data_IF_149140973872
#
_entry.id   IF_149140973872
#
_cell.length_a   1.000
_cell.length_b   1.000
_cell.length_c   1.000
_cell.angle_alpha   90.00
_cell.angle_beta   90.00
_cell.angle_gamma   90.00
#
_symmetry.space_group_name_H-M   'P 1'
#
loop_
_entity.id
_entity.type
_entity.pdbx_description
1 polymer ?
#
# COMPACT_ATOMS: atom_id res chain seq x y z
N UNK A 1 -11.70 -9.89 6.15
CA UNK A 1 -11.23 -11.24 6.75
C UNK A 1 -12.33 -11.75 8.16
N UNK A 2 -13.47 -11.07 8.44
CA UNK A 2 -14.08 -11.91 9.55
C UNK A 2 -15.23 -12.97 8.63
N UNK A 3 -15.65 -12.39 7.10
CA UNK A 3 -16.05 -13.64 6.43
C UNK A 3 -15.02 -15.18 5.89
N UNK A 4 -13.87 -14.60 5.36
CA UNK A 4 -12.49 -15.77 5.80
C UNK A 4 -12.80 -16.28 7.30
N UNK A 5 -12.75 -16.07 8.19
CA UNK A 5 -12.54 -16.65 9.15
C UNK A 5 -13.96 -17.38 10.00
N UNK A 6 -15.01 -16.80 9.57
CA UNK A 6 -17.20 -17.81 9.70
C UNK A 6 -16.51 -18.98 8.50
N UNK A 7 -16.04 -18.88 7.42
CA UNK A 7 -16.06 -19.73 6.16
C UNK A 7 -14.75 -20.63 6.60
N UNK A 8 -13.76 -20.41 7.12
CA UNK A 8 -12.69 -21.37 7.75
C UNK A 8 -13.15 -22.35 8.79
N UNK A 9 -13.94 -21.68 9.62
CA UNK A 9 -14.94 -22.84 10.96
C UNK A 9 -15.84 -23.46 10.00
N UNK A 10 -16.47 -23.06 9.11
CA UNK A 10 -17.32 -24.12 8.41
C UNK A 10 -17.01 -25.25 7.74
N UNK A 11 -15.88 -24.69 6.98
CA UNK A 11 -15.13 -25.74 6.21
C UNK A 11 -14.71 -26.78 7.48
N UNK A 12 -14.13 -26.30 8.66
CA UNK A 12 -13.59 -27.66 9.27
C UNK A 12 -14.71 -28.56 10.45
N UNK A 13 -15.92 -27.72 10.20
CA UNK A 13 -17.05 -28.17 10.74
C UNK A 13 -17.39 -29.40 9.74
N UNK A 14 -17.87 -28.57 8.10
CA UNK A 14 -18.16 -29.99 7.55
C UNK A 14 -17.02 -31.13 7.21
N UNK A 15 -15.20 -30.93 7.15
CA UNK A 15 -14.70 -31.85 7.01
C UNK A 15 -14.60 -32.78 8.73
N UNK A 16 -15.47 -32.55 9.73
CA UNK A 16 -15.58 -33.31 11.16
C UNK A 16 -16.55 -33.93 10.87
N UNK A 17 -18.09 -33.37 10.31
CA UNK A 17 -19.44 -34.26 9.58
C UNK A 17 -19.06 -35.25 8.48
N UNK A 18 -17.84 -35.02 7.75
CA UNK A 18 -17.53 -36.51 6.29
C UNK A 18 -16.69 -37.02 7.37
N UNK A 19 -16.62 -36.98 8.40
CA UNK A 19 -14.81 -37.70 9.48
C UNK A 19 -13.99 -37.96 8.04
N UNK A 20 -13.53 -36.76 8.00
CA UNK A 20 -12.14 -36.82 7.21
C UNK A 20 -11.17 -36.59 8.14
N UNK A 21 -10.23 -37.19 8.11
CA UNK A 21 -8.92 -36.66 8.72
C UNK A 21 -8.48 -35.08 8.94
N UNK A 22 -8.46 -34.28 10.23
CA UNK A 22 -7.93 -33.33 10.15
C UNK A 22 -6.29 -33.29 10.23
N UNK A 23 -5.79 -34.27 10.56
CA UNK A 23 -4.36 -34.19 10.55
C UNK A 23 -3.44 -33.89 9.21
N UNK A 24 -4.18 -33.26 8.38
CA UNK A 24 -3.78 -32.46 7.10
C UNK A 24 -3.92 -30.71 7.20
N UNK A 25 -5.13 -30.55 8.01
CA UNK A 25 -5.19 -29.21 8.10
C UNK A 25 -4.58 -28.32 8.77
N UNK A 26 -3.77 -27.34 8.75
CA UNK A 26 -3.38 -26.33 9.09
C UNK A 26 -3.58 -26.15 11.02
N UNK A 27 -2.29 -26.19 11.68
CA UNK A 27 -2.60 -25.98 13.11
C UNK A 27 -3.67 -25.17 13.66
N UNK A 28 -3.14 -23.75 13.09
CA UNK A 28 -3.46 -22.46 13.03
C UNK A 28 -5.07 -22.44 12.86
N UNK A 29 -5.33 -22.89 11.75
CA UNK A 29 -6.91 -23.10 11.25
C UNK A 29 -7.81 -23.32 12.60
N UNK A 30 -7.48 -24.20 13.23
CA UNK A 30 -8.63 -24.66 14.67
C UNK A 30 -8.68 -23.41 15.60
N UNK A 31 -8.15 -22.46 15.85
CA UNK A 31 -8.00 -21.07 16.87
C UNK A 31 -7.56 -20.25 16.47
N UNK A 32 -8.08 -19.98 15.12
CA UNK A 32 -7.55 -18.79 13.96
C UNK A 32 -9.09 -17.99 14.76
N UNK A 33 -8.54 -16.43 15.36
CA UNK A 33 -9.81 -15.52 15.29
C UNK A 33 -8.71 -14.41 14.04
N UNK A 34 -9.40 -13.80 13.29
CA UNK A 34 -9.03 -12.32 12.64
C UNK A 34 -8.80 -11.22 13.54
N UNK A 35 -6.75 -10.84 13.34
CA UNK A 35 -6.63 -9.57 14.26
C UNK A 35 -6.70 -8.60 13.90
N UNK A 36 -8.43 -8.38 13.35
CA UNK A 36 -8.87 -7.51 12.91
C UNK A 36 -10.67 -7.64 13.40
N UNK A 37 -10.84 -8.47 14.24
CA UNK A 37 -12.02 -8.76 14.94
C UNK A 37 -12.72 -7.34 15.39
N UNK A 38 -13.75 -6.93 15.24
CA UNK A 38 -13.97 -5.98 16.51
C UNK A 38 -13.58 -4.47 15.77
N UNK A 39 -12.58 -4.27 15.05
CA UNK A 39 -12.17 -3.42 14.30
C UNK A 39 -12.88 -2.85 13.18
N UNK A 40 -13.26 -1.99 13.26
CA UNK A 40 -14.45 -1.05 12.07
C UNK A 40 -13.77 -0.10 11.40
N UNK A 41 -12.23 0.62 12.05
CA UNK A 41 -11.81 1.10 11.24
C UNK A 41 -10.55 0.56 10.92
N UNK A 42 -9.95 1.61 9.93
CA UNK A 42 -8.76 1.38 9.20
C UNK A 42 -8.35 2.20 7.99
N UNK A 43 -7.03 1.54 7.61
CA UNK A 43 -6.33 2.91 6.19
C UNK A 43 -5.53 4.19 7.15
N UNK A 44 -5.54 3.67 8.51
CA UNK A 44 -4.14 4.54 9.31
C UNK A 44 -2.71 4.05 8.73
N UNK A 45 -1.95 4.98 9.34
CA UNK A 45 -0.43 4.47 8.98
C UNK A 45 -0.27 3.78 10.13
N UNK A 46 0.48 2.39 9.84
CA UNK A 46 1.24 1.47 10.61
C UNK A 46 2.70 2.26 11.79
N UNK A 47 3.41 1.98 12.57
CA UNK A 47 3.84 2.29 13.49
C UNK A 47 5.45 1.74 12.48
N UNK A 48 5.14 1.03 12.03
CA UNK A 48 6.70 0.49 11.38
C UNK A 48 6.72 1.47 9.93
N UNK A 49 5.82 1.84 9.17
CA UNK A 49 5.50 2.89 8.25
C UNK A 49 5.88 4.75 8.70
N UNK A 50 5.50 4.64 10.18
CA UNK A 50 6.35 5.55 10.70
C UNK A 50 7.62 5.89 10.85
N UNK A 51 8.19 4.65 11.52
CA UNK A 51 9.32 4.61 11.70
C UNK A 51 10.06 4.57 10.39
N UNK A 52 9.78 3.67 9.03
CA UNK A 52 10.41 3.79 7.74
C UNK A 52 10.60 5.21 7.36
N UNK A 53 9.37 6.08 7.28
CA UNK A 53 9.47 7.38 6.90
C UNK A 53 10.09 8.24 7.69
N UNK A 54 10.12 8.51 9.25
CA UNK A 54 10.54 9.08 9.76
C UNK A 54 12.32 8.61 9.71
N UNK A 55 13.02 7.72 9.66
CA UNK A 55 14.42 7.25 8.74
C UNK A 55 14.34 7.72 8.00
N UNK A 56 13.96 8.13 6.97
CA UNK A 56 13.87 7.89 5.66
C UNK A 56 14.49 9.90 5.52
N UNK A 57 13.38 10.64 6.36
CA UNK A 57 14.03 11.47 6.24
C UNK A 57 15.17 12.53 6.77
N UNK A 58 15.81 11.59 8.16
CA UNK A 58 16.66 11.58 8.33
C UNK A 58 17.81 11.27 7.19
N UNK A 59 17.96 10.18 6.56
CA UNK A 59 18.97 9.90 5.54
C UNK A 59 18.57 10.88 4.40
N UNK A 60 17.41 11.55 3.90
CA UNK A 60 17.40 12.40 2.84
C UNK A 60 18.64 13.83 3.32
N UNK A 61 17.96 14.58 4.56
CA UNK A 61 18.63 15.39 4.91
C UNK A 61 20.26 15.31 5.30
N UNK A 62 20.93 13.83 5.50
CA UNK A 62 22.34 13.43 5.83
C UNK A 62 22.83 13.83 4.40
N UNK A 63 21.90 13.28 3.34
CA UNK A 63 22.39 13.02 2.07
C UNK A 63 22.71 13.90 1.12
N UNK A 64 22.05 15.04 1.99
CA UNK A 64 21.97 16.10 0.86
C UNK A 64 22.05 17.77 1.93
N UNK A 65 23.15 17.88 2.77
CA UNK A 65 23.36 18.45 3.53
C UNK A 65 23.11 19.83 2.90
N UNK A 66 23.47 19.80 1.85
CA UNK A 66 23.67 21.71 1.01
C UNK A 66 22.54 22.28 0.94
N UNK A 67 21.55 21.63 0.89
CA UNK A 67 20.39 21.56 0.42
C UNK A 67 19.39 21.85 1.71
N UNK A 68 19.85 21.79 2.96
CA UNK A 68 18.70 21.43 4.33
C UNK A 68 19.87 22.30 5.18
N UNK A 69 20.72 23.28 4.69
CA UNK A 69 21.36 24.36 5.45
C UNK A 69 20.89 25.33 5.87
N UNK A 70 19.77 25.86 5.28
CA UNK A 70 18.80 27.16 5.72
C UNK A 70 17.63 26.42 6.91
N UNK A 71 16.77 27.72 7.56
CA UNK A 71 16.20 26.91 8.46
C UNK A 71 14.57 27.13 7.67
N UNK A 72 14.25 26.38 8.19
CA UNK A 72 12.36 25.56 7.12
C UNK A 72 11.69 27.16 7.17
N UNK A 73 11.61 27.35 5.99
CA UNK A 73 10.52 27.78 5.91
C UNK A 73 9.23 27.26 4.75
N UNK A 74 8.09 27.53 4.93
CA UNK A 74 6.92 26.45 4.13
C UNK A 74 7.14 27.09 2.43
N UNK A 75 7.46 27.84 2.00
CA UNK A 75 7.58 28.49 0.70
C UNK A 75 8.63 27.53 0.16
N UNK A 76 10.10 27.09 0.89
CA UNK A 76 11.36 26.99 0.75
C UNK A 76 11.17 25.28 0.39
N UNK A 77 10.73 24.46 1.67
CA UNK A 77 10.60 23.14 2.19
C UNK A 77 9.05 22.37 1.62
N UNK A 78 7.81 23.02 0.83
CA UNK A 78 6.80 23.09 0.63
C UNK A 78 6.90 21.42 0.66
N UNK A 79 5.74 20.50 2.10
CA UNK A 79 5.56 18.98 2.08
C UNK A 79 3.89 19.24 1.70
N UNK A 80 3.81 18.41 0.15
CA UNK A 80 2.59 18.68 -0.02
C UNK A 80 1.97 16.98 0.06
N UNK A 81 0.87 16.56 0.57
CA UNK A 81 -0.24 15.58 0.38
C UNK A 81 -1.49 15.27 -0.09
N UNK A 82 -1.87 14.39 -0.63
CA UNK A 82 -3.19 14.17 -0.24
C UNK A 82 -4.02 14.27 0.58
N UNK A 83 -5.12 14.36 0.19
CA UNK A 83 -5.74 14.76 1.65
C UNK A 83 -6.93 13.26 2.09
N UNK A 84 -5.68 12.21 2.34
CA UNK A 84 -5.76 10.85 2.96
C UNK A 84 -5.17 10.92 4.40
N UNK A 85 -5.64 10.45 5.32
CA UNK A 85 -5.03 10.42 7.11
C UNK A 85 -3.60 9.77 6.94
N UNK A 86 -3.28 8.78 6.77
CA UNK A 86 -1.82 7.96 6.08
C UNK A 86 -1.04 8.51 5.49
N UNK A 87 -1.60 9.30 4.77
CA UNK A 87 -0.67 10.14 3.44
C UNK A 87 -0.22 11.41 4.49
N UNK A 88 -1.19 11.98 5.25
CA UNK A 88 -0.62 13.00 5.77
C UNK A 88 0.03 13.06 7.01
N UNK A 89 0.05 11.68 7.94
CA UNK A 89 0.83 10.96 8.93
C UNK A 89 2.47 10.49 8.24
N UNK A 90 2.23 10.34 7.04
CA UNK A 90 3.29 9.76 6.74
C UNK A 90 4.07 10.89 6.21
N UNK A 91 3.52 12.30 5.92
CA UNK A 91 4.26 13.47 5.66
C UNK A 91 4.72 14.13 7.10
N UNK A 92 4.06 13.92 8.14
CA UNK A 92 4.58 14.27 9.05
C UNK A 92 5.90 13.32 10.01
N UNK A 93 5.64 12.36 9.77
CA UNK A 93 6.73 11.05 10.60
C UNK A 93 8.28 11.12 9.38
N UNK A 94 7.62 11.74 7.93
CA UNK A 94 9.14 12.06 7.27
C UNK A 94 9.67 13.77 7.56
N UNK A 95 8.53 14.43 7.82
CA UNK A 95 8.94 16.19 8.34
C UNK A 95 9.72 15.60 9.69
N UNK A 96 9.45 14.95 10.27
CA UNK A 96 10.11 15.14 11.70
C UNK A 96 11.59 14.41 11.55
N UNK A 97 11.62 13.40 11.01
CA UNK A 97 13.24 12.93 10.14
C UNK A 97 13.47 14.17 9.75
N UNK A 98 13.11 14.51 8.94
CA UNK A 98 13.86 15.64 8.41
C UNK A 98 14.72 16.80 8.87
N UNK A 99 13.30 17.05 10.16
CA UNK A 99 13.81 18.44 10.76
C UNK A 99 14.05 17.94 12.30
N UNK A 100 14.42 16.89 12.42
CA UNK A 100 15.11 16.49 13.92
C UNK A 100 16.42 17.07 14.23
N UNK A 101 16.18 17.82 15.03
CA UNK A 101 17.34 18.65 15.74
C UNK A 101 17.55 19.98 15.34
N UNK A 102 16.58 20.59 14.42
CA UNK A 102 16.64 22.06 13.88
C UNK A 102 15.23 22.69 14.63
N UNK A 103 15.16 22.39 15.79
CA UNK A 103 14.03 23.25 16.29
C UNK A 103 14.23 23.26 18.03
N UNK A 104 13.14 23.35 18.51
CA UNK A 104 13.34 23.81 20.28
C UNK A 104 11.99 22.65 20.65
N UNK A 105 11.52 22.32 20.39
CA UNK A 105 10.39 21.26 20.68
C UNK A 105 10.53 19.98 20.97
N UNK A 106 10.79 19.56 22.59
CA UNK A 106 10.97 18.30 22.93
C UNK A 106 12.29 17.76 23.29
N UNK A 107 12.78 16.62 23.87
CA UNK A 107 13.61 16.20 23.73
C UNK A 107 14.75 15.90 22.50
N UNK A 108 13.61 15.68 21.37
CA UNK A 108 14.07 15.40 20.20
C UNK A 108 14.43 16.90 19.34
N UNK A 109 14.37 17.72 19.92
CA UNK A 109 14.45 19.32 19.35
C UNK A 109 14.07 19.68 18.15
N UNK A 110 12.58 19.42 18.19
CA UNK A 110 11.76 18.81 16.59
C UNK A 110 11.28 20.86 16.15
N UNK A 111 11.69 20.66 14.85
CA UNK A 111 11.02 22.10 14.07
C UNK A 111 9.54 21.73 13.69
N UNK A 112 8.54 22.11 13.67
CA UNK A 112 7.25 22.55 13.35
C UNK A 112 7.34 22.47 11.99
N UNK A 113 6.49 21.85 10.93
CA UNK A 113 6.07 22.67 9.72
C UNK A 113 4.99 22.24 9.24
N UNK A 114 4.88 22.73 7.89
CA UNK A 114 3.54 22.90 7.45
C UNK A 114 3.14 21.49 6.32
N UNK A 115 2.10 21.03 6.49
CA UNK A 115 1.71 19.97 5.71
C UNK A 115 0.81 20.49 4.98
N UNK A 116 0.54 20.07 3.19
CA UNK A 116 -0.70 21.10 2.88
C UNK A 116 -1.30 19.49 2.47
N UNK A 117 -2.77 20.02 1.86
CA UNK A 117 -3.07 19.34 0.89
C UNK A 117 -4.57 19.78 0.03
N UNK A 118 -4.37 19.28 -1.14
CA UNK A 118 -5.82 19.51 -2.10
C UNK A 118 -7.04 18.81 -1.71
N UNK A 119 -7.75 19.55 -1.79
CA UNK A 119 -9.46 18.45 -1.66
C UNK A 119 -9.51 17.20 -2.28
N UNK A 120 -10.06 15.83 -1.95
CA UNK A 120 -9.89 14.91 -2.66
C UNK A 120 -10.42 15.20 -4.43
N UNK A 121 -11.81 15.80 -4.04
CA UNK A 121 -12.37 15.86 -5.47
C UNK A 121 -11.85 16.84 -6.49
N UNK A 122 -10.63 17.60 -6.14
CA UNK A 122 -10.22 18.33 -7.22
C UNK A 122 -8.46 18.55 -7.37
N UNK A 123 -7.98 17.15 -6.59
CA UNK A 123 -6.47 17.11 -6.76
C UNK A 123 -5.82 16.38 -7.78
N UNK A 124 -6.09 17.35 -8.81
CA UNK A 124 -5.05 16.79 -10.18
C UNK A 124 -3.97 16.80 -10.27
N UNK A 125 -3.21 16.43 -9.03
CA UNK A 125 -1.90 16.83 -9.20
C UNK A 125 -1.37 15.23 -8.28
N UNK A 126 -1.82 15.22 -7.28
CA UNK A 126 -1.54 13.98 -6.61
C UNK A 126 -2.17 12.60 -6.59
N UNK A 127 -3.59 13.46 -6.89
CA UNK A 127 -5.13 12.47 -7.01
C UNK A 127 -5.23 12.45 -8.61
N UNK A 128 -4.96 12.86 -9.35
CA UNK A 128 -5.39 12.70 -11.08
C UNK A 128 -5.87 11.25 -11.39
N UNK A 129 -6.00 10.18 -10.66
CA UNK A 129 -6.40 8.54 -11.09
C UNK A 129 -8.05 9.00 -10.22
N UNK A 130 -8.56 9.86 -9.49
CA UNK A 130 -9.34 10.16 -9.05
C UNK A 130 -10.31 10.81 -9.52
N UNK A 131 -9.25 11.74 -10.26
CA UNK A 131 -10.03 13.19 -11.27
C UNK A 131 -10.19 12.95 -12.60
N UNK A 132 -9.80 11.74 -13.30
CA UNK A 132 -10.34 11.51 -14.18
C UNK A 132 -11.16 10.59 -14.65
N UNK A 133 -11.90 11.06 -15.21
CA UNK A 133 -13.71 10.39 -15.61
C UNK A 133 -12.78 9.25 -16.44
N UNK A 134 -12.55 9.26 -17.55
CA UNK A 134 -12.03 8.48 -18.47
C UNK A 134 -11.19 6.88 -18.27
N UNK A 135 -10.36 8.05 -17.02
CA UNK A 135 -9.46 6.30 -16.04
C UNK A 135 -10.36 5.26 -15.43
N UNK A 136 -11.69 5.97 -14.69
CA UNK A 136 -12.37 5.36 -13.93
C UNK A 136 -13.30 3.95 -14.79
N UNK A 137 -13.79 4.87 -16.01
CA UNK A 137 -14.34 4.06 -16.96
C UNK A 137 -13.47 3.17 -17.68
N UNK A 138 -12.25 3.51 -17.87
CA UNK A 138 -11.51 2.46 -18.51
C UNK A 138 -11.03 1.41 -17.45
N UNK A 139 -11.16 2.02 -16.12
CA UNK A 139 -11.02 0.61 -15.03
C UNK A 139 -11.45 -0.50 -14.96
N UNK A 140 -12.69 0.46 -15.04
CA UNK A 140 -13.72 -0.79 -14.77
C UNK A 140 -14.54 -1.31 -15.98
N UNK A 141 -14.24 -0.94 -17.07
CA UNK A 141 -13.52 -2.24 -18.42
C UNK A 141 -13.07 -3.34 -18.74
N UNK A 142 -11.62 -3.11 -18.18
CA UNK A 142 -10.83 -3.58 -17.70
C UNK A 142 -10.56 -4.57 -16.70
N UNK A 143 -11.51 -4.79 -15.81
CA UNK A 143 -11.98 -5.74 -14.94
C UNK A 143 -11.75 -7.18 -15.58
N UNK A 144 -12.81 -7.18 -16.51
CA UNK A 144 -13.00 -8.80 -16.79
C UNK A 144 -11.45 -9.36 -17.69
N UNK A 145 -10.39 -8.29 -18.12
CA UNK A 145 -9.65 -8.38 -19.28
C UNK A 145 -8.78 -9.50 -18.05
N UNK A 146 -8.17 -8.36 -17.24
CA UNK A 146 -6.96 -8.80 -15.96
C UNK A 146 -7.62 -10.37 -15.25
N UNK A 147 -9.05 -10.13 -14.66
CA UNK A 147 -9.58 -11.84 -14.29
C UNK A 147 -9.59 -12.74 -15.06
N UNK A 148 -9.70 -12.54 -16.15
CA UNK A 148 -9.66 -13.85 -17.57
C UNK A 148 -7.45 -14.37 -17.48
N UNK A 149 -6.60 -13.26 -16.93
CA UNK A 149 -5.39 -14.02 -16.75
C UNK A 149 -5.39 -14.66 -15.31
N UNK A 150 -6.07 -14.33 -14.42
CA UNK A 150 -5.78 -14.93 -12.85
C UNK A 150 -6.27 -15.87 -12.51
N UNK A 151 -7.61 -16.20 -13.35
CA UNK A 151 -8.56 -17.25 -12.94
C UNK A 151 -8.21 -18.79 -13.44
N UNK A 152 -7.33 -19.22 -14.50
CA UNK A 152 -6.31 -19.81 -14.83
C UNK A 152 -5.50 -20.23 -13.24
N UNK A 153 -4.79 -19.54 -12.98
CA UNK A 153 -3.83 -19.57 -11.68
C UNK A 153 -4.56 -19.80 -10.32
N UNK A 154 -5.48 -19.22 -9.98
CA UNK A 154 -6.33 -19.12 -8.46
C UNK A 154 -7.00 -20.14 -8.67
N UNK A 155 -7.28 -20.98 -10.17
CA UNK A 155 -8.01 -22.56 -10.26
C UNK A 155 -7.27 -23.51 -10.03
N UNK A 156 -5.81 -23.39 -10.59
CA UNK A 156 -4.71 -24.58 -10.27
C UNK A 156 -4.37 -24.34 -8.72
N UNK A 157 -4.37 -23.27 -7.94
CA UNK A 157 -3.76 -23.20 -6.97
C UNK A 157 -4.62 -23.79 -5.91
N UNK A 158 -6.02 -23.28 -6.27
CA UNK A 158 -7.47 -24.11 -5.10
C UNK A 158 -6.97 -25.25 -5.27
N UNK A 159 -7.38 -26.15 -6.67
CA UNK A 159 -7.37 -27.67 -7.04
C UNK A 159 -6.11 -28.20 -5.81
N UNK A 160 -4.81 -26.95 -5.85
CA UNK A 160 -3.63 -28.33 -5.46
C UNK A 160 -3.86 -27.88 -3.82
N UNK A 161 -4.36 -26.85 -3.52
CA UNK A 161 -4.16 -26.95 -1.66
C UNK A 161 -5.65 -28.06 -2.08
N UNK A 162 -6.70 -27.66 -2.26
CA UNK A 162 -7.87 -28.52 -1.75
C UNK A 162 -7.50 -30.20 -1.63
N UNK A 163 -6.67 -30.37 -2.37
CA UNK A 163 -5.62 -31.78 -2.38
C UNK A 163 -4.67 -31.61 -1.40
N UNK A 164 -4.02 -31.01 -0.85
CA UNK A 164 -3.27 -30.83 -0.28
C UNK A 164 -3.77 -30.94 1.37
N UNK A 165 -5.00 -29.96 1.33
CA UNK A 165 -5.31 -30.09 2.85
C UNK A 165 -6.73 -31.08 3.23
N UNK A 166 -6.87 -31.42 1.62
CA UNK A 166 -8.27 -32.22 2.00
C UNK A 166 -9.40 -31.03 2.27
N UNK A 167 -9.26 -30.24 2.25
CA UNK A 167 -10.20 -28.96 2.61
C UNK A 167 -11.02 -28.29 1.06
N UNK A 168 -12.23 -28.18 1.04
CA UNK A 168 -13.12 -27.77 -0.82
C UNK A 168 -13.00 -26.40 -0.52
N UNK A 169 -11.23 -25.55 -0.69
CA UNK A 169 -11.53 -24.24 -0.88
C UNK A 169 -12.12 -23.59 -2.34
N UNK A 170 -12.85 -22.88 -2.25
CA UNK A 170 -13.04 -21.87 -3.18
C UNK A 170 -12.03 -21.17 -3.82
N UNK A 171 -11.93 -20.03 -4.96
CA UNK A 171 -11.23 -19.37 -5.35
C UNK A 171 -10.95 -18.01 -4.53
N UNK A 172 -12.27 -17.66 -4.02
CA UNK A 172 -12.53 -16.24 -3.09
C UNK A 172 -11.54 -16.95 -2.13
N UNK A 173 -11.66 -18.29 -1.18
CA UNK A 173 -10.97 -18.50 -0.45
C UNK A 173 -9.22 -18.12 -0.69
N UNK A 174 -8.93 -18.76 -1.40
CA UNK A 174 -7.50 -18.61 -1.97
C UNK A 174 -7.30 -16.86 -2.10
N UNK A 175 -7.75 -16.49 -3.13
CA UNK A 175 -8.07 -14.76 -3.09
C UNK A 175 -7.75 -14.40 -1.42
N UNK A 176 -8.48 -14.55 -0.50
CA UNK A 176 -8.88 -14.30 0.90
C UNK A 176 -7.57 -14.33 1.62
N UNK A 177 -6.74 -15.71 1.58
CA UNK A 177 -5.86 -16.24 2.10
C UNK A 177 -4.60 -16.03 1.78
N UNK A 178 -4.39 -15.47 0.31
CA UNK A 178 -3.26 -14.53 -0.31
C UNK A 178 -3.23 -13.17 0.75
N UNK A 179 -4.49 -12.89 0.62
CA UNK A 179 -4.62 -11.30 0.97
C UNK A 179 -4.19 -11.53 2.49
N UNK A 180 -4.66 -12.58 3.33
CA UNK A 180 -4.26 -12.53 4.70
C UNK A 180 -2.74 -12.59 4.82
N UNK A 181 -2.23 -13.29 4.04
CA UNK A 181 -0.92 -13.43 4.23
C UNK A 181 -0.07 -12.10 4.08
N UNK A 182 -0.34 -11.34 3.02
CA UNK A 182 -0.02 -10.10 3.09
C UNK A 182 -0.17 -9.04 4.42
N UNK A 183 -1.15 -9.69 5.22
CA UNK A 183 -1.66 -8.46 5.67
C UNK A 183 -0.75 -8.93 7.22
N UNK A 184 -0.99 -10.11 7.20
CA UNK A 184 -0.10 -10.90 8.57
C UNK A 184 1.67 -10.63 8.53
N UNK A 185 2.06 -10.82 6.92
CA UNK A 185 3.72 -10.81 6.79
C UNK A 185 4.10 -9.33 6.95
N UNK A 186 3.56 -8.14 6.47
CA UNK A 186 3.66 -6.71 6.33
C UNK A 186 3.22 -6.35 7.74
N UNK A 187 1.78 -6.40 8.66
CA UNK A 187 1.86 -5.93 10.04
C UNK A 187 1.84 -6.87 11.26
N UNK A 188 1.99 -7.88 11.38
CA UNK A 188 2.29 -8.62 12.24
C UNK A 188 3.93 -9.47 12.40
N UNK A 189 4.30 -9.25 11.04
CA UNK A 189 5.89 -10.35 11.10
C UNK A 189 5.55 -11.48 11.32
N UNK A 190 3.99 -11.84 11.03
CA UNK A 190 3.54 -13.30 10.69
C UNK A 190 3.56 -14.01 9.37
N UNK A 191 4.50 -15.12 9.22
CA UNK A 191 4.49 -15.84 8.04
C UNK A 191 4.34 -17.51 7.86
N UNK A 192 4.26 -17.79 9.04
CA UNK A 192 3.71 -19.32 9.74
C UNK A 192 2.66 -19.99 9.30
N UNK A 193 1.50 -18.45 9.51
CA UNK A 193 0.59 -18.73 8.88
C UNK A 193 -0.14 -18.87 7.46
N UNK A 194 -1.20 -17.76 6.86
CA UNK A 194 -1.48 -17.42 5.68
C UNK A 194 -0.57 -18.28 4.81
N UNK A 195 0.95 -17.12 5.13
CA UNK A 195 1.32 -17.62 3.64
C UNK A 195 2.03 -18.65 3.70
N UNK A 196 2.37 -19.62 5.16
CA UNK A 196 2.80 -21.21 4.65
C UNK A 196 2.11 -22.02 4.25
N UNK A 197 0.67 -21.57 3.81
CA UNK A 197 -0.61 -22.50 3.14
C UNK A 197 0.30 -22.95 1.49
N UNK A 198 1.08 -21.78 0.87
CA UNK A 198 1.46 -21.62 -0.24
C UNK A 198 2.73 -22.19 -0.79
N UNK A 199 2.99 -22.77 -1.40
CA UNK A 199 4.19 -23.19 -1.73
C UNK A 199 5.40 -21.86 -2.21
N UNK A 200 6.48 -21.90 -2.36
CA UNK A 200 7.22 -20.88 -3.27
C UNK A 200 6.96 -20.40 -4.83
N UNK A 201 6.59 -21.19 -5.13
CA UNK A 201 5.63 -21.79 -6.71
C UNK A 201 4.59 -20.82 -6.99
N UNK A 202 3.99 -21.33 -5.83
CA UNK A 202 2.65 -20.73 -5.60
C UNK A 202 2.33 -19.26 -5.41
N UNK A 203 3.68 -19.13 -4.36
CA UNK A 203 3.33 -17.20 -4.19
C UNK A 203 3.79 -16.54 -5.21
N UNK A 204 4.99 -17.00 -5.80
CA UNK A 204 5.45 -16.39 -6.91
C UNK A 204 4.13 -15.96 -8.19
N UNK A 205 3.59 -16.81 -8.38
CA UNK A 205 2.15 -16.70 -9.07
C UNK A 205 1.14 -16.16 -8.50
N UNK A 206 0.54 -16.25 -7.14
CA UNK A 206 -0.22 -14.93 -6.60
C UNK A 206 0.32 -13.86 -6.75
N UNK A 207 1.87 -13.59 -6.43
CA UNK A 207 2.23 -12.30 -6.53
C UNK A 207 2.19 -11.67 -8.41
N UNK A 208 2.28 -12.46 -9.21
CA UNK A 208 2.41 -12.16 -10.74
C UNK A 208 0.67 -11.96 -10.95
N UNK A 209 0.11 -12.52 -9.66
CA UNK A 209 -1.09 -12.42 -10.28
C UNK A 209 -1.51 -10.93 -10.14
N UNK A 210 -1.25 -10.05 -8.61
CA UNK A 210 -1.32 -9.02 -8.55
C UNK A 210 -0.54 -8.03 -9.30
N UNK A 211 1.31 -8.62 -9.63
CA UNK A 211 1.44 -7.45 -10.66
C UNK A 211 0.92 -7.55 -12.47
N UNK A 212 0.35 -8.52 -12.48
CA UNK A 212 -0.44 -8.30 -13.77
C UNK A 212 -1.70 -7.22 -14.20
N UNK A 213 -2.70 -7.44 -12.40
CA UNK A 213 -3.04 -6.82 -12.69
C UNK A 213 -3.13 -5.19 -12.46
N UNK A 214 -1.94 -5.01 -11.85
CA UNK A 214 -1.10 -3.32 -11.78
C UNK A 214 -1.10 -3.01 -12.97
N UNK A 215 0.04 -4.13 -14.08
CA UNK A 215 0.66 -3.33 -14.69
C UNK A 215 -0.49 -3.07 -15.79
N UNK A 216 -1.82 -3.82 -15.88
CA UNK A 216 -2.82 -3.58 -16.85
C UNK A 216 -3.37 -2.09 -16.57
N UNK A 217 -3.89 -1.52 -15.31
CA UNK A 217 -4.92 -1.28 -14.75
C UNK A 217 -3.97 0.39 -14.34
N UNK A 218 -2.37 0.25 -13.72
CA UNK A 218 -2.08 1.66 -13.61
C UNK A 218 -0.62 1.30 -14.13
N UNK A 219 -0.03 0.71 -14.84
CA UNK A 219 1.22 0.59 -15.56
C UNK A 219 1.28 1.24 -16.75
N UNK A 220 2.25 0.81 -17.55
CA UNK A 220 2.25 1.38 -19.25
C UNK A 220 1.74 0.53 -20.18
N UNK A 221 0.49 -0.52 -19.99
CA UNK A 221 -0.11 -1.24 -20.54
C UNK A 221 -1.17 -0.59 -21.53
N UNK A 222 -1.37 0.44 -21.06
CA UNK A 222 -2.24 1.71 -21.82
C UNK A 222 -1.45 3.09 -21.53
N UNK A 223 -1.75 4.01 -23.23
CA UNK A 223 -1.20 5.27 -22.39
C UNK A 223 -2.06 6.31 -22.01
N UNK A 224 -3.41 6.24 -21.41
CA UNK A 224 -4.20 6.66 -20.26
C UNK A 224 -3.26 6.47 -19.52
N UNK A 225 -2.40 5.94 -18.65
CA UNK A 225 -2.18 5.06 -17.55
C UNK A 225 -0.95 6.24 -17.23
N UNK A 226 -0.24 6.48 -18.33
CA UNK A 226 1.02 7.62 -18.06
C UNK A 226 0.62 8.82 -18.30
N UNK A 227 -0.79 9.37 -19.25
CA UNK A 227 -0.70 10.83 -19.91
C UNK A 227 -1.67 10.89 -18.45
N UNK A 228 -2.37 10.30 -17.36
CA UNK A 228 -2.80 11.00 -16.16
C UNK A 228 -2.05 11.35 -16.03
N UNK A 229 -0.98 10.97 -15.55
CA UNK A 229 0.12 11.59 -14.56
C UNK A 229 0.92 12.67 -15.06
N UNK A 230 0.56 13.36 -16.13
CA UNK A 230 1.75 14.22 -16.69
C UNK A 230 1.40 15.67 -15.89
N UNK A 231 -0.18 15.83 -15.35
CA UNK A 231 0.09 16.69 -14.35
C UNK A 231 1.52 16.70 -13.44
N UNK A 232 1.15 16.08 -12.39
CA UNK A 232 2.19 15.67 -11.45
C UNK A 232 4.10 16.06 -12.33
N UNK A 233 4.40 15.21 -13.11
CA UNK A 233 5.15 15.44 -13.80
C UNK A 233 5.72 17.15 -14.46
N UNK A 234 4.48 17.96 -14.52
CA UNK A 234 4.63 18.95 -15.10
C UNK A 234 4.94 20.17 -13.51
N UNK A 235 4.14 19.57 -12.60
CA UNK A 235 4.38 19.99 -11.22
C UNK A 235 6.14 19.65 -10.95
N UNK A 236 6.76 18.83 -10.64
CA UNK A 236 8.06 18.26 -10.77
C UNK A 236 8.79 19.51 -11.41
N UNK A 237 8.69 19.15 -13.48
CA UNK A 237 9.81 20.11 -13.42
C UNK A 237 9.53 21.32 -13.68
N UNK A 238 8.49 22.16 -13.28
CA UNK A 238 8.40 23.44 -12.49
C UNK A 238 8.80 23.52 -11.84
N UNK A 239 8.84 23.17 -10.47
CA UNK A 239 9.54 23.58 -8.75
C UNK A 239 10.90 23.11 -9.05
N UNK A 240 11.49 21.80 -10.50
CA UNK A 240 12.89 21.78 -10.56
C UNK A 240 13.40 23.42 -11.63
N UNK A 241 12.78 23.93 -12.44
CA UNK A 241 12.85 24.89 -13.32
C UNK A 241 13.02 26.35 -12.12
N UNK A 242 12.17 26.53 -11.21
CA UNK A 242 12.11 27.43 -10.34
C UNK A 242 13.25 27.26 -9.62
N UNK A 243 13.45 26.34 -8.70
CA UNK A 243 14.49 26.41 -7.93
C UNK A 243 15.87 26.81 -8.73
N UNK A 244 16.34 26.45 -10.08
CA UNK A 244 17.46 26.65 -10.87
C UNK A 244 17.60 28.37 -11.07
N UNK A 245 15.89 29.25 -11.72
CA UNK A 245 16.16 30.56 -12.06
C UNK A 245 16.20 30.91 -10.61
N UNK A 246 16.51 30.70 -9.18
CA UNK A 246 16.10 31.33 -7.78
C UNK A 246 18.15 31.00 -7.39
N UNK A 247 18.91 30.93 -8.34
CA UNK A 247 20.17 31.37 -8.31
C UNK A 247 20.46 32.60 -7.54
N UNK A 248 20.61 33.05 -6.41
CA UNK A 248 21.49 33.81 -5.44
C UNK A 248 21.11 33.40 -3.94
N UNK A 249 20.44 32.39 -3.40
CA UNK A 249 20.24 31.88 -2.22
C UNK A 249 19.21 31.10 -1.65
N UNK A 250 18.50 30.64 -2.51
CA UNK A 250 17.41 30.05 -1.32
C UNK A 250 16.86 28.94 -2.66
N UNK A 251 17.35 27.52 -1.91
CA UNK A 251 17.25 26.38 -2.44
C UNK A 251 15.47 25.68 -2.09
N UNK A 252 15.01 25.43 -3.85
CA UNK A 252 13.77 25.25 -3.31
C UNK A 252 13.36 23.44 -3.21
N UNK A 253 12.86 22.83 -2.40
CA UNK A 253 12.55 21.23 -2.23
C UNK A 253 11.20 21.17 -1.76
N UNK A 254 10.30 20.35 -3.19
CA UNK A 254 9.26 20.22 -2.95
C UNK A 254 9.30 18.70 -2.67
N UNK A 255 8.51 17.87 -1.56
CA UNK A 255 8.25 16.88 -1.23
C UNK A 255 6.73 16.13 -1.76
N UNK A 256 6.60 15.45 -2.73
CA UNK A 256 5.13 15.01 -2.82
C UNK A 256 5.11 13.53 -1.89
N UNK A 257 4.70 13.68 -1.02
CA UNK A 257 3.72 12.17 -0.21
C UNK A 257 2.61 11.61 -0.96
N UNK A 258 2.45 10.68 -1.50
CA UNK A 258 1.45 9.79 -2.09
C UNK A 258 1.39 8.43 -1.87
N UNK A 259 0.06 8.28 -1.46
CA UNK A 259 -0.54 7.16 -0.89
C UNK A 259 -0.71 6.07 -2.46
N UNK A 260 -0.06 5.32 -3.09
CA UNK A 260 -0.38 4.73 -5.00
C UNK A 260 -0.46 3.17 -3.95
N UNK A 261 -0.06 2.63 -2.81
CA UNK A 261 -0.22 1.61 -2.47
C UNK A 261 -1.00 1.00 -0.89
N UNK A 262 -2.14 0.73 -0.98
CA UNK A 262 -2.15 -0.35 -0.12
C UNK A 262 -3.74 -0.34 -1.21
N UNK A 263 -4.07 -1.64 -1.58
CA UNK A 263 -5.07 -1.35 -2.19
C UNK A 263 -6.26 -1.54 -1.70
N UNK A 264 -7.11 -0.55 -1.99
CA UNK A 264 -9.00 -1.05 -1.59
C UNK A 264 -9.05 -2.01 -2.51
N UNK A 265 -8.97 -3.03 -2.20
CA UNK A 265 -9.36 -4.43 -1.74
C UNK A 265 -10.45 -4.19 -0.99
N UNK A 266 -11.44 -3.88 -0.80
CA UNK A 266 -12.84 -3.54 0.50
C UNK A 266 -13.77 -3.34 -0.42
#
# INVERSE_FOLDING_TARGET
>A
MEKLASHIKELIEDAKQRNLSLQKVPAWFHNWESPWKGKWKGGELDIKGEEELYQLGIRVRERFPDIFNEEYHPDVYPIKTTQIPRASASAVAFGMGLFSGKGSLGPGRHRAFAVTSESRASDTILRFFECCQTYKDFRKNQEPSFNKLKEPILTEITSALAKRYEFNFTRQDISSLWFLCKQESSLLDITDQACSLFSPTEVALLEWTDDIQMFMVKGYGKSLNYRMGVPLLKDVLQSMSEAINADEGNIFVSFWLYSLYLSRSG
#
